data_IF_154530628224
#
_entry.id   IF_154530628224
#
_cell.length_a   1.000
_cell.length_b   1.000
_cell.length_c   1.000
_cell.angle_alpha   90.00
_cell.angle_beta   90.00
_cell.angle_gamma   90.00
#
_symmetry.space_group_name_H-M   'P 1'
#
loop_
_entity.id
_entity.type
_entity.pdbx_description
1 polymer ?
#
# COMPACT_ATOMS: atom_id res chain seq x y z
N UNK A 1 -8.00 -9.23 -1.10
CA UNK A 1 -8.98 -10.21 -1.12
C UNK A 1 -9.26 -10.88 -2.83
N UNK A 2 -9.31 -12.11 -2.64
CA UNK A 2 -9.96 -12.88 -4.07
C UNK A 2 -10.82 -11.83 -4.64
N UNK A 3 -11.64 -10.94 -4.56
CA UNK A 3 -12.94 -10.37 -4.97
C UNK A 3 -12.93 -8.82 -4.53
N UNK A 4 -11.55 -8.44 -4.55
CA UNK A 4 -10.96 -7.02 -4.19
C UNK A 4 -10.25 -6.48 -5.76
N UNK A 5 -10.44 -5.40 -5.92
CA UNK A 5 -9.91 -4.67 -7.38
C UNK A 5 -8.65 -3.64 -7.00
N UNK A 6 -7.49 -4.43 -7.64
CA UNK A 6 -6.27 -4.23 -7.05
C UNK A 6 -5.93 -2.77 -7.44
N UNK A 7 -6.60 -1.94 -8.59
CA UNK A 7 -5.92 -0.55 -8.71
C UNK A 7 -7.20 0.57 -7.61
N UNK A 8 -8.65 -0.18 -7.43
CA UNK A 8 -9.20 0.92 -6.51
C UNK A 8 -7.87 0.05 -5.35
N UNK A 9 -7.65 -0.19 -4.88
CA UNK A 9 -7.03 -0.88 -3.26
C UNK A 9 -6.04 0.51 -3.23
N UNK A 10 -4.93 0.30 -4.36
CA UNK A 10 -4.20 1.41 -4.64
C UNK A 10 -4.41 2.95 -4.37
N UNK A 11 -5.37 3.30 -5.04
CA UNK A 11 -5.59 4.50 -5.21
C UNK A 11 -6.00 4.67 -3.53
N UNK A 12 -7.37 4.13 -3.28
CA UNK A 12 -7.90 4.17 -1.70
C UNK A 12 -6.48 4.51 -0.72
N UNK A 13 -5.22 3.44 -0.66
CA UNK A 13 -4.55 3.19 -0.08
C UNK A 13 -3.69 4.31 -0.17
N UNK A 14 -3.16 5.13 -1.75
CA UNK A 14 -2.19 6.23 -1.74
C UNK A 14 -3.50 7.72 -0.96
N UNK A 15 -4.87 7.35 -1.16
CA UNK A 15 -4.97 8.68 -0.37
C UNK A 15 -5.36 8.68 0.57
N UNK A 16 -5.56 7.77 1.48
CA UNK A 16 -5.32 7.36 2.86
C UNK A 16 -3.75 7.76 3.53
N UNK A 17 -2.76 7.69 2.65
CA UNK A 17 -1.09 7.82 3.13
C UNK A 17 -0.86 9.30 3.05
N UNK A 18 -1.55 9.50 1.78
CA UNK A 18 -1.62 11.36 1.53
C UNK A 18 -2.06 11.85 2.52
N UNK A 19 -2.99 11.84 3.73
CA UNK A 19 -3.88 12.10 4.64
C UNK A 19 -3.00 12.07 5.80
N UNK A 20 -2.07 11.94 5.70
CA UNK A 20 -1.09 11.62 7.57
C UNK A 20 -0.35 12.65 7.73
N UNK A 21 -0.50 13.71 6.46
CA UNK A 21 0.21 15.35 6.82
C UNK A 21 1.41 14.62 6.23
N UNK A 22 1.91 14.27 5.71
CA UNK A 22 3.45 14.00 5.09
C UNK A 22 3.65 15.42 3.91
N UNK A 23 4.46 15.97 3.61
CA UNK A 23 4.93 16.54 3.00
C UNK A 23 4.94 15.87 1.25
N UNK A 24 5.27 16.42 0.14
CA UNK A 24 4.75 15.98 -1.31
C UNK A 24 6.17 14.80 -1.21
N UNK A 25 7.37 15.58 -0.99
CA UNK A 25 8.94 14.90 -0.77
C UNK A 25 8.40 13.28 -0.04
N UNK A 26 7.79 13.60 1.23
CA UNK A 26 7.93 12.12 1.97
C UNK A 26 6.58 11.18 1.54
N UNK A 27 5.77 11.80 1.11
CA UNK A 27 4.24 10.93 0.51
C UNK A 27 5.26 9.64 -0.07
N UNK A 28 5.76 9.64 -1.30
CA UNK A 28 6.35 8.43 -1.67
C UNK A 28 6.69 7.43 -0.63
N UNK A 29 7.71 8.11 0.05
CA UNK A 29 8.50 7.14 1.15
C UNK A 29 7.49 6.83 2.46
N UNK A 30 6.84 7.22 2.67
CA UNK A 30 5.48 7.14 3.86
C UNK A 30 4.64 5.90 2.89
N UNK A 31 4.25 6.27 1.49
CA UNK A 31 3.41 5.17 0.74
C UNK A 31 4.36 3.59 0.85
N UNK A 32 5.47 3.53 0.23
CA UNK A 32 6.66 2.32 0.35
C UNK A 32 6.40 1.95 1.86
N UNK A 33 6.95 2.62 2.43
CA UNK A 33 7.08 2.08 4.11
C UNK A 33 5.60 1.61 4.60
N UNK A 34 4.34 1.90 4.25
CA UNK A 34 3.05 1.70 4.59
C UNK A 34 2.63 0.62 3.77
N UNK A 35 2.69 0.43 2.37
CA UNK A 35 2.48 0.06 1.67
C UNK A 35 2.39 -1.99 1.80
N UNK A 36 3.34 -2.43 2.71
CA UNK A 36 3.15 -4.13 3.16
C UNK A 36 2.39 -3.84 4.08
N UNK A 37 1.79 -3.16 4.95
CA UNK A 37 0.98 -3.39 5.71
C UNK A 37 -0.70 -3.24 5.09
N UNK A 38 -0.70 -3.23 4.06
CA UNK A 38 -1.98 -3.49 3.49
C UNK A 38 -2.49 -4.56 2.71
N UNK A 39 -1.46 -5.62 3.09
CA UNK A 39 -1.17 -6.59 1.93
C UNK A 39 -1.72 -7.62 2.98
N UNK A 40 -2.60 -8.41 2.46
CA UNK A 40 -3.33 -9.59 3.60
C UNK A 40 -2.84 -11.23 3.02
N UNK A 41 -2.97 -12.36 3.89
CA UNK A 41 -3.49 -13.32 3.05
C UNK A 41 -2.28 -13.90 2.07
N UNK A 42 -2.48 -14.24 0.85
CA UNK A 42 -1.60 -14.42 -0.30
C UNK A 42 -0.88 -13.31 -0.90
N UNK A 43 -1.40 -12.48 -1.15
CA UNK A 43 -0.56 -10.64 -1.48
C UNK A 43 0.52 -10.83 -0.39
N UNK A 44 0.19 -10.84 0.89
CA UNK A 44 1.25 -10.89 1.85
C UNK A 44 2.68 -11.66 1.95
N UNK A 45 2.38 -12.92 1.58
CA UNK A 45 3.14 -14.06 1.09
C UNK A 45 3.79 -13.42 0.16
N UNK A 46 3.23 -13.29 -1.47
CA UNK A 46 3.97 -13.14 -2.51
C UNK A 46 4.60 -11.81 -2.15
N UNK A 47 4.77 -11.12 -1.20
CA UNK A 47 5.46 -9.56 -0.91
C UNK A 47 6.38 -10.25 -0.53
N UNK A 48 6.18 -10.97 0.76
CA UNK A 48 7.44 -11.66 1.34
C UNK A 48 8.71 -12.35 0.99
N UNK A 49 7.77 -12.87 -0.09
CA UNK A 49 9.16 -13.95 -1.29
C UNK A 49 9.46 -13.33 -2.18
N UNK A 50 9.33 -11.84 -2.14
CA UNK A 50 10.42 -11.59 -3.09
C UNK A 50 11.93 -11.65 -2.72
N UNK A 51 12.89 -11.70 -4.10
CA UNK A 51 14.46 -11.80 -3.32
C UNK A 51 15.35 -10.29 -3.35
#
# INVERSE_FOLDING_TARGET
LPHEDPYNHLVKFYEIASSLGATEAEKEAVFMRMFPHSLIGAAKDWYLDQP
#
